data_IF_599896104257
#
_entry.id   IF_599896104257
#
_cell.length_a   1.000
_cell.length_b   1.000
_cell.length_c   1.000
_cell.angle_alpha   90.00
_cell.angle_beta   90.00
_cell.angle_gamma   90.00
#
_symmetry.space_group_name_H-M   'P 1'
#
loop_
_entity.id
_entity.type
_entity.pdbx_description
1 polymer ?
#
# COMPACT_ATOMS: atom_id res chain seq x y z
N UNK A 1 -7.36 11.02 19.05
CA UNK A 1 -7.84 9.78 18.65
C UNK A 1 -7.19 9.19 17.90
N UNK A 2 -7.17 7.79 17.56
CA UNK A 2 -6.10 7.31 16.64
C UNK A 2 -6.05 7.87 15.49
N UNK A 3 -4.84 8.02 14.62
CA UNK A 3 -4.73 8.11 13.42
C UNK A 3 -5.18 7.34 12.68
N UNK A 4 -6.06 7.98 11.21
CA UNK A 4 -6.68 7.06 9.90
C UNK A 4 -5.09 6.22 9.24
N UNK A 5 -5.69 4.87 8.60
CA UNK A 5 -4.72 3.87 8.36
C UNK A 5 -5.42 4.15 6.81
N UNK A 6 -4.10 3.62 5.85
CA UNK A 6 -4.57 3.82 4.32
C UNK A 6 -4.37 2.26 3.83
N UNK A 7 -5.09 1.55 3.69
CA UNK A 7 -4.45 -0.18 3.22
C UNK A 7 -4.67 -0.22 1.33
N UNK A 8 -3.79 -0.01 0.75
CA UNK A 8 -3.67 -0.28 -0.38
C UNK A 8 -3.92 -1.71 -1.28
N UNK A 9 -4.80 -1.87 -2.17
CA UNK A 9 -5.21 -3.54 -2.23
C UNK A 9 -5.21 -4.45 -1.32
N UNK A 10 -6.01 -4.27 -0.35
CA UNK A 10 -5.81 -5.73 0.50
C UNK A 10 -6.83 -6.56 0.46
N UNK A 11 -6.49 -7.36 -1.29
CA UNK A 11 -7.15 -8.00 -1.56
C UNK A 11 -6.70 -9.53 -1.29
N UNK A 12 -7.25 -10.67 -1.23
CA UNK A 12 -6.92 -12.21 -0.44
C UNK A 12 -6.28 -12.40 0.82
N UNK A 13 -5.14 -12.60 0.96
CA UNK A 13 -4.62 -12.04 2.46
C UNK A 13 -4.25 -11.13 3.02
N UNK A 14 -4.56 -10.38 1.95
CA UNK A 14 -3.77 -8.32 2.47
C UNK A 14 -5.33 -8.09 3.17
N UNK A 15 -6.47 -8.57 2.98
CA UNK A 15 -7.57 -8.36 4.00
C UNK A 15 -7.06 -8.40 5.54
N UNK A 16 -6.38 -9.27 5.91
CA UNK A 16 -6.07 -9.53 7.42
C UNK A 16 -4.90 -8.38 7.66
N UNK A 17 -4.34 -7.61 7.23
CA UNK A 17 -3.75 -6.15 7.53
C UNK A 17 -5.29 -5.57 7.83
N UNK A 18 -6.36 -5.15 7.11
CA UNK A 18 -7.38 -4.31 7.54
C UNK A 18 -7.61 -4.87 8.80
N UNK A 19 -8.55 -6.13 8.87
CA UNK A 19 -9.08 -6.54 9.76
C UNK A 19 -7.98 -6.11 11.16
N UNK A 20 -6.81 -6.50 11.06
CA UNK A 20 -6.23 -6.12 12.45
C UNK A 20 -5.57 -4.68 12.38
N UNK A 21 -6.05 -3.65 11.94
CA UNK A 21 -6.09 -2.46 12.23
C UNK A 21 -7.39 -2.11 12.86
N UNK A 22 -8.68 -2.67 12.41
CA UNK A 22 -9.71 -2.46 12.90
C UNK A 22 -10.03 -2.58 14.02
N UNK A 23 -9.50 -4.45 14.41
CA UNK A 23 -9.49 -4.84 15.53
C UNK A 23 -8.38 -4.76 16.98
N UNK A 24 -7.39 -3.35 16.32
CA UNK A 24 -7.14 -2.48 17.40
C UNK A 24 -7.66 -1.01 17.80
N UNK A 25 -8.63 -0.83 16.89
CA UNK A 25 -9.52 0.02 16.74
C UNK A 25 -8.78 1.27 16.20
N UNK A 26 -8.33 1.24 15.08
CA UNK A 26 -7.71 1.90 14.21
C UNK A 26 -9.08 2.26 13.42
N UNK A 27 -9.20 3.97 12.58
CA UNK A 27 -9.81 4.05 11.24
C UNK A 27 -9.22 3.57 9.80
N UNK A 28 -9.90 2.88 9.27
CA UNK A 28 -8.86 2.18 8.01
C UNK A 28 -9.80 2.56 6.78
N UNK A 29 -8.97 3.06 5.69
CA UNK A 29 -9.18 3.37 4.71
C UNK A 29 -8.82 2.40 3.30
N UNK A 30 -9.64 1.76 2.67
CA UNK A 30 -9.01 1.04 1.77
C UNK A 30 -9.18 1.44 0.47
N UNK A 31 -7.83 1.06 -0.67
CA UNK A 31 -7.82 1.82 -1.64
C UNK A 31 -7.96 0.48 -2.82
N UNK A 32 -8.51 -0.14 -3.77
CA UNK A 32 -8.61 -1.30 -4.05
C UNK A 32 -7.90 -0.83 -5.80
N UNK A 33 -7.26 -1.35 -6.71
CA UNK A 33 -6.55 -0.85 -7.52
C UNK A 33 -7.62 -1.82 -8.66
N UNK A 34 -8.54 -2.83 -8.67
CA UNK A 34 -8.57 -3.59 -9.24
C UNK A 34 -10.75 -3.75 -8.57
N UNK A 35 -11.63 -3.19 -9.14
CA UNK A 35 -12.84 -3.62 -8.20
C UNK A 35 -13.02 -4.79 -9.07
N UNK A 36 -13.10 -5.59 -9.91
CA UNK A 36 -14.28 -6.10 -10.24
C UNK A 36 -13.88 -8.19 -10.33
N UNK A 37 -12.60 -8.30 -9.45
CA UNK A 37 -12.02 -9.99 -9.69
C UNK A 37 -12.20 -10.71 -8.03
N UNK A 38 -12.25 -9.51 -7.27
CA UNK A 38 -12.34 -10.63 -5.84
C UNK A 38 -13.21 -9.89 -4.47
N UNK A 39 -13.70 -9.28 -5.01
CA UNK A 39 -14.79 -8.47 -4.06
C UNK A 39 -15.66 -9.52 -3.23
N UNK A 40 -16.22 -10.54 -3.51
CA UNK A 40 -16.17 -12.16 -2.69
C UNK A 40 -15.21 -12.54 -1.65
N UNK A 41 -14.18 -12.49 -1.93
CA UNK A 41 -13.23 -12.91 -0.76
C UNK A 41 -13.12 -11.93 0.12
N UNK A 42 -12.93 -10.44 -0.28
CA UNK A 42 -12.81 -9.33 0.72
C UNK A 42 -14.00 -8.93 1.50
N UNK A 43 -15.06 -9.31 1.19
CA UNK A 43 -16.43 -8.22 1.78
C UNK A 43 -16.05 -8.47 3.29
N UNK A 44 -15.83 -9.13 4.11
CA UNK A 44 -15.38 -9.05 5.63
C UNK A 44 -14.78 -7.75 5.93
N UNK A 45 -13.39 -7.95 5.08
CA UNK A 45 -12.62 -6.44 5.10
C UNK A 45 -13.73 -5.25 4.84
N UNK A 46 -14.42 -5.02 3.77
CA UNK A 46 -15.12 -4.07 2.68
C UNK A 46 -16.17 -3.62 3.88
N UNK A 47 -16.75 -4.38 4.66
CA UNK A 47 -17.64 -3.77 5.54
C UNK A 47 -16.88 -3.56 6.79
N UNK A 48 -15.70 -3.76 7.01
CA UNK A 48 -14.78 -3.34 8.75
C UNK A 48 -14.40 -2.33 8.08
N UNK A 49 -14.17 -1.54 6.86
CA UNK A 49 -14.06 -0.22 5.98
C UNK A 49 -14.45 0.74 6.72
N UNK A 50 -14.13 2.13 6.98
CA UNK A 50 -14.87 2.98 7.40
C UNK A 50 -15.24 3.70 6.07
N UNK A 51 -14.73 3.51 4.84
CA UNK A 51 -14.16 3.92 3.19
C UNK A 51 -13.76 3.13 2.34
N UNK A 52 -14.30 2.59 1.43
CA UNK A 52 -13.55 2.23 -0.15
C UNK A 52 -13.31 3.10 -1.20
N UNK A 53 -11.98 2.97 -1.33
CA UNK A 53 -12.03 3.89 -2.87
C UNK A 53 -11.28 3.23 -4.10
N UNK A 54 -11.86 3.43 -5.15
CA UNK A 54 -11.80 2.66 -6.04
C UNK A 54 -10.16 3.83 -7.11
N UNK A 55 -8.87 3.01 -6.86
CA UNK A 55 -8.24 3.57 -7.84
C UNK A 55 -8.41 3.70 -9.43
N UNK A 56 -8.34 4.85 -9.64
CA UNK A 56 -8.75 5.37 -11.55
C UNK A 56 -7.54 5.39 -11.93
N UNK A 57 -5.85 5.09 -11.94
CA UNK A 57 -4.48 6.11 -12.31
C UNK A 57 -4.46 7.36 -12.44
N UNK A 58 -5.28 7.85 -11.32
CA UNK A 58 -4.70 9.12 -10.78
C UNK A 58 -4.22 9.59 -9.63
N UNK A 59 -3.38 9.55 -9.14
CA UNK A 59 -3.00 9.40 -7.67
C UNK A 59 -3.19 10.95 -7.45
N UNK A 60 -3.26 12.04 -7.80
CA UNK A 60 -3.43 13.43 -7.11
C UNK A 60 -5.15 13.51 -6.50
N UNK A 61 -6.10 13.04 -7.67
CA UNK A 61 -7.52 12.54 -7.07
C UNK A 61 -7.89 11.70 -6.42
N UNK A 62 -7.14 10.82 -6.26
CA UNK A 62 -7.20 9.86 -4.97
C UNK A 62 -6.92 10.79 -4.02
N UNK A 63 -5.74 10.81 -3.53
CA UNK A 63 -5.18 12.04 -2.63
C UNK A 63 -6.40 12.80 -2.34
N UNK A 64 -7.04 13.54 -3.10
CA UNK A 64 -7.75 14.42 -2.75
C UNK A 64 -8.98 13.75 -1.93
N UNK A 65 -9.34 12.52 -2.70
CA UNK A 65 -10.71 11.83 -2.11
C UNK A 65 -9.89 11.05 -0.61
N UNK A 66 -8.89 10.71 -0.29
CA UNK A 66 -8.68 10.68 1.31
C UNK A 66 -8.52 11.54 2.32
N UNK A 67 -8.08 12.89 1.50
CA UNK A 67 -7.92 14.25 2.81
C UNK A 67 -9.56 14.41 2.94
N UNK A 68 -10.38 14.47 1.78
CA UNK A 68 -11.86 14.68 2.26
C UNK A 68 -12.69 13.87 3.68
N UNK A 69 -12.11 12.43 3.50
CA UNK A 69 -12.58 11.55 4.14
C UNK A 69 -11.96 12.02 5.96
N UNK A 70 -10.53 11.83 5.74
CA UNK A 70 -9.68 12.71 7.05
C UNK A 70 -8.93 13.20 7.03
N UNK A 71 -8.50 14.18 7.60
CA UNK A 71 -7.60 15.19 7.89
C UNK A 71 -6.26 14.46 8.50
N UNK A 72 -6.31 13.52 9.20
CA UNK A 72 -5.53 12.50 9.98
C UNK A 72 -4.61 11.41 9.74
N UNK A 73 -3.74 11.24 8.65
CA UNK A 73 -3.65 10.15 8.10
C UNK A 73 -2.01 10.17 9.10
N UNK A 74 -2.01 8.66 9.50
CA UNK A 74 -0.85 8.12 10.62
C UNK A 74 0.15 7.67 9.49
N UNK A 75 -0.82 6.29 9.02
CA UNK A 75 -0.19 5.05 8.74
C UNK A 75 -0.94 4.64 6.72
N UNK A 76 0.12 4.31 5.70
CA UNK A 76 -0.15 4.29 4.18
C UNK A 76 1.00 2.81 3.86
N UNK A 77 -0.09 2.09 3.81
CA UNK A 77 0.74 0.26 3.68
C UNK A 77 -0.07 -0.53 2.45
N UNK A 78 0.64 -1.21 1.99
CA UNK A 78 0.12 -2.50 0.83
C UNK A 78 -0.46 -3.22 1.70
N UNK A 79 -1.38 -3.74 1.26
CA UNK A 79 -2.11 -5.11 1.49
C UNK A 79 -1.89 -6.16 0.69
N UNK A 80 -1.35 -5.65 -0.31
CA UNK A 80 -1.04 -6.90 -1.37
C UNK A 80 0.26 -6.25 -2.23
N UNK A 81 1.22 -7.35 -2.65
CA UNK A 81 2.24 -7.10 -3.56
C UNK A 81 2.10 -5.65 -4.94
N UNK A 82 0.16 -5.81 -5.35
CA UNK A 82 0.62 -4.92 -6.81
C UNK A 82 0.16 -3.36 -5.61
N UNK A 83 -0.40 -3.25 -4.71
CA UNK A 83 -0.62 -2.20 -3.92
C UNK A 83 0.90 -1.25 -4.06
N UNK A 84 1.99 -2.00 -3.40
CA UNK A 84 3.25 -1.63 -2.77
C UNK A 84 3.49 -0.26 -3.56
N UNK A 85 3.67 0.07 -4.66
CA UNK A 85 4.04 1.39 -5.53
C UNK A 85 3.02 2.14 -4.97
N UNK A 86 2.05 2.29 -5.18
CA UNK A 86 0.88 3.04 -4.64
C UNK A 86 0.77 3.74 -3.39
N UNK A 87 1.02 2.71 -2.89
CA UNK A 87 1.18 2.93 -1.24
C UNK A 87 2.47 3.30 -0.76
N UNK A 88 3.49 3.18 -1.37
CA UNK A 88 4.96 4.06 -0.84
C UNK A 88 4.64 5.51 -1.40
N UNK A 89 3.98 5.78 -2.76
CA UNK A 89 3.66 6.94 -3.19
C UNK A 89 2.59 7.97 -2.21
N UNK A 90 1.65 7.15 -2.14
CA UNK A 90 0.47 8.32 -1.27
C UNK A 90 1.40 7.98 0.62
N UNK A 91 1.99 7.27 0.93
CA UNK A 91 3.02 7.36 2.23
C UNK A 91 4.05 8.89 2.05
N UNK A 92 4.33 8.85 1.14
CA UNK A 92 4.98 9.98 0.85
C UNK A 92 4.51 10.66 0.55
N UNK A 93 3.52 11.22 0.21
CA UNK A 93 2.37 12.04 -0.11
C UNK A 93 2.17 12.80 1.38
N UNK A 94 1.93 12.04 2.15
CA UNK A 94 0.96 12.00 3.93
C UNK A 94 1.89 12.35 4.66
N UNK A 95 3.35 11.93 4.19
CA UNK A 95 4.83 12.36 5.05
C UNK A 95 4.20 11.30 6.32
N UNK A 96 3.72 10.24 6.00
CA UNK A 96 4.22 8.69 6.84
C UNK A 96 5.27 8.09 6.61
N UNK A 97 5.53 7.24 7.25
CA UNK A 97 7.02 6.10 7.45
C UNK A 97 6.89 5.31 5.53
N UNK A 98 7.83 5.89 5.00
CA UNK A 98 7.66 5.11 3.45
C UNK A 98 9.42 4.97 3.27
N UNK A 99 8.98 3.79 2.24
CA UNK A 99 10.70 3.64 1.42
C UNK A 99 11.57 4.80 0.83
N UNK A 100 12.26 5.55 0.96
CA UNK A 100 12.82 6.34 0.01
C UNK A 100 13.17 5.85 -1.52
N UNK A 101 12.24 6.71 -2.26
CA UNK A 101 11.54 7.26 -3.90
C UNK A 101 12.63 6.60 -4.74
N UNK A 102 13.87 6.80 -4.67
CA UNK A 102 15.25 6.89 -5.28
C UNK A 102 15.49 5.57 -5.03
N UNK A 103 14.96 4.31 -4.59
CA UNK A 103 15.48 3.20 -4.39
C UNK A 103 14.59 2.09 -4.87
N UNK A 104 13.43 2.97 -5.67
CA UNK A 104 12.03 2.28 -6.18
C UNK A 104 12.28 0.67 -6.95
N UNK A 105 13.54 1.20 -8.26
CA UNK A 105 13.56 0.79 -9.08
C UNK A 105 14.05 -0.85 -8.87
N UNK A 106 15.23 -0.48 -7.23
CA UNK A 106 16.27 -1.85 -6.79
C UNK A 106 14.43 -2.53 -5.83
N UNK A 107 13.57 -2.32 -5.55
CA UNK A 107 12.25 -3.25 -5.02
C UNK A 107 11.67 -4.03 -6.31
N UNK A 108 11.30 -3.23 -7.46
CA UNK A 108 10.39 -3.89 -8.32
C UNK A 108 11.08 -4.85 -9.62
N UNK A 109 12.76 -4.75 -9.77
CA UNK A 109 13.06 -5.21 -10.74
C UNK A 109 14.24 -6.71 -10.28
N UNK A 110 14.44 -7.55 -10.76
CA UNK A 110 15.10 -8.06 -10.11
C UNK A 110 16.45 -8.10 -10.03
N UNK A 111 16.93 -7.92 -11.28
CA UNK A 111 18.42 -7.24 -11.44
C UNK A 111 18.91 -6.36 -11.14
N UNK A 112 18.17 -5.19 -10.79
CA UNK A 112 18.66 -3.76 -10.04
C UNK A 112 18.48 -4.14 -8.29
N UNK A 113 17.56 -5.35 -8.19
CA UNK A 113 17.66 -5.64 -6.54
C UNK A 113 18.60 -6.31 -6.40
N UNK A 114 19.35 -7.13 -7.11
CA UNK A 114 20.67 -7.92 -6.88
C UNK A 114 21.96 -6.94 -7.44
N UNK A 115 21.86 -5.92 -7.96
CA UNK A 115 22.91 -4.94 -8.33
C UNK A 115 23.03 -4.26 -6.82
N UNK A 116 21.75 -4.05 -6.22
CA UNK A 116 21.52 -3.20 -5.08
C UNK A 116 22.09 -3.82 -3.64
N UNK A 117 21.93 -5.13 -3.63
CA UNK A 117 22.18 -6.22 -2.25
C UNK A 117 23.95 -6.09 -2.66
N UNK A 118 24.04 -6.27 -4.20
CA UNK A 118 25.59 -6.62 -4.57
C UNK A 118 26.63 -5.54 -3.86
N UNK A 119 26.18 -4.25 -3.87
CA UNK A 119 26.68 -2.95 -3.81
C UNK A 119 26.57 -2.66 -2.06
N UNK A 120 25.63 -3.57 -1.13
CA UNK A 120 25.79 -3.39 -0.28
C UNK A 120 26.57 -4.27 0.64
N UNK A 121 27.64 -4.83 -0.62
CA UNK A 121 28.06 -6.51 0.74
C UNK A 121 27.12 -6.83 0.78
N UNK A 122 25.92 -7.54 0.59
CA UNK A 122 24.96 -8.80 0.84
C UNK A 122 25.53 -9.80 -0.83
N UNK A 123 25.82 -11.12 -0.42
CA UNK A 123 25.95 -12.24 -1.69
C UNK A 123 24.66 -11.94 -2.37
N UNK A 124 24.82 -11.93 -3.63
CA UNK A 124 23.67 -11.52 -4.50
C UNK A 124 24.18 -12.88 -5.33
N UNK A 125 22.77 -13.25 -6.49
CA UNK A 125 23.26 -14.62 -7.86
C UNK A 125 23.65 -13.47 -8.79
N UNK A 126 24.85 -14.21 -9.47
CA UNK A 126 25.67 -13.38 -10.47
C UNK A 126 24.24 -13.50 -11.78
N UNK A 127 24.50 -12.50 -12.22
CA UNK A 127 23.77 -11.92 -13.23
C UNK A 127 24.43 -12.14 -14.81
N UNK A 128 23.20 -13.20 -15.49
CA UNK A 128 23.82 -13.92 -16.49
C UNK A 128 23.12 -13.02 -18.24
N UNK A 129 23.35 -12.49 -19.15
CA UNK A 129 22.98 -11.45 -20.02
C UNK A 129 22.16 -12.80 -20.82
#
# INVERSE_FOLDING_TARGET
MKPTVVVVDPVSTGKCVVLEFVNRGFNVLAVLLELKSNLKICQDMLEACQQVFSYSGDTQKLVQEIEAASDNIGVVTAGCENGVELANELAHHFGTLSNPPEMRLARRNKYNMGEAVRAAGVRAVEQSF
#
